data_IF_593569008126
#
_entry.id   IF_593569008126
#
_cell.length_a   1.000
_cell.length_b   1.000
_cell.length_c   1.000
_cell.angle_alpha   90.00
_cell.angle_beta   90.00
_cell.angle_gamma   90.00
#
_symmetry.space_group_name_H-M   'P 1'
#
loop_
_entity.id
_entity.type
_entity.pdbx_description
1 polymer ?
#
# COMPACT_ATOMS: atom_id res chain seq x y z
N UNK A 1 11.28 -10.69 -4.81
CA UNK A 1 11.79 -11.06 -3.35
C UNK A 1 11.16 -9.33 -3.22
N UNK A 2 10.01 -9.43 -2.05
CA UNK A 2 10.07 -7.42 -1.44
C UNK A 2 10.67 -7.33 -0.27
N UNK A 3 11.46 -5.78 -0.53
CA UNK A 3 11.65 -5.47 0.53
C UNK A 3 10.81 -4.71 1.74
N UNK A 4 11.04 -4.66 2.94
CA UNK A 4 10.04 -3.88 3.87
C UNK A 4 10.31 -2.42 3.97
N UNK A 5 9.50 -1.79 3.96
CA UNK A 5 9.47 -0.37 3.94
C UNK A 5 8.79 -0.01 5.70
N UNK A 6 9.18 0.04 6.85
CA UNK A 6 8.15 0.01 8.09
C UNK A 6 8.85 1.62 8.40
N UNK A 7 8.15 1.66 9.43
CA UNK A 7 8.57 2.88 10.27
C UNK A 7 8.93 2.50 11.40
N UNK A 8 10.03 3.21 12.58
CA UNK A 8 10.59 2.85 13.31
C UNK A 8 9.68 2.43 14.48
N UNK A 9 8.71 3.01 14.48
CA UNK A 9 7.82 2.37 15.35
C UNK A 9 7.33 0.90 15.22
N UNK A 10 6.77 0.73 13.82
CA UNK A 10 6.80 -0.70 14.13
C UNK A 10 7.79 -1.45 13.52
N UNK A 11 9.05 -1.32 13.05
CA UNK A 11 9.77 -2.12 13.34
C UNK A 11 10.04 -2.90 14.84
N UNK A 12 10.19 -1.70 15.83
CA UNK A 12 10.78 -2.12 17.15
C UNK A 12 9.19 -2.87 18.06
N UNK A 13 8.17 -2.54 17.15
CA UNK A 13 7.32 -3.48 17.74
C UNK A 13 7.05 -5.09 17.33
N UNK A 14 7.17 -4.88 16.14
CA UNK A 14 6.78 -6.01 15.23
C UNK A 14 8.13 -6.93 15.31
N UNK A 15 8.70 -6.46 15.29
CA UNK A 15 10.34 -7.51 15.27
C UNK A 15 11.03 -7.37 16.66
N UNK A 16 10.95 -6.62 17.58
CA UNK A 16 11.36 -6.43 18.85
C UNK A 16 13.28 -6.20 19.19
N UNK A 17 13.43 -5.50 17.53
CA UNK A 17 14.85 -5.27 17.61
C UNK A 17 15.46 -3.52 18.32
N UNK A 18 16.53 -3.81 18.57
CA UNK A 18 17.03 -2.68 19.27
C UNK A 18 16.77 -1.11 19.06
N UNK A 19 16.55 0.12 19.81
CA UNK A 19 16.50 1.48 18.76
C UNK A 19 17.56 1.91 17.73
N UNK A 20 19.12 1.65 18.49
CA UNK A 20 19.92 1.47 17.29
C UNK A 20 20.01 0.85 16.38
N UNK A 21 19.68 -0.28 16.12
CA UNK A 21 19.08 -1.53 15.00
C UNK A 21 18.01 -0.56 14.26
N UNK A 22 16.98 -0.22 14.29
CA UNK A 22 15.86 0.41 13.87
C UNK A 22 16.21 1.67 13.61
N UNK A 23 17.24 2.42 13.60
CA UNK A 23 17.73 3.65 13.10
C UNK A 23 19.06 2.86 11.92
N UNK A 24 19.79 1.80 12.21
CA UNK A 24 20.19 1.91 10.79
C UNK A 24 19.42 1.23 9.78
N UNK A 25 18.59 0.13 9.93
CA UNK A 25 17.68 -0.48 8.81
C UNK A 25 17.13 1.36 8.21
N UNK A 26 16.75 1.62 8.82
CA UNK A 26 16.39 3.07 8.28
C UNK A 26 17.32 4.00 7.31
N UNK A 27 18.50 4.04 8.26
CA UNK A 27 19.11 4.57 6.82
C UNK A 27 19.77 3.59 5.93
N UNK A 28 20.07 2.20 6.19
CA UNK A 28 20.35 1.19 4.42
C UNK A 28 19.29 1.75 3.69
N UNK A 29 18.17 1.81 4.18
CA UNK A 29 16.99 1.76 3.14
C UNK A 29 16.55 3.20 2.55
N UNK A 30 17.25 3.91 3.41
CA UNK A 30 17.33 5.24 3.01
C UNK A 30 18.18 5.43 1.38
N UNK A 31 19.44 4.57 1.82
CA UNK A 31 20.63 4.44 1.03
C UNK A 31 20.19 3.50 -0.39
N UNK A 32 19.10 2.87 -0.44
CA UNK A 32 18.70 1.92 -1.57
C UNK A 32 18.71 0.32 -1.47
N UNK A 33 19.17 0.17 0.30
CA UNK A 33 19.44 -1.50 0.29
C UNK A 33 18.14 -1.50 0.96
N UNK A 34 17.04 -2.10 0.95
CA UNK A 34 16.30 -2.94 1.23
C UNK A 34 16.12 -3.91 2.32
N UNK A 35 15.21 -4.51 3.09
CA UNK A 35 15.39 -5.57 3.90
C UNK A 35 14.59 -6.92 4.19
N UNK A 36 14.46 -7.80 4.10
CA UNK A 36 13.09 -8.56 4.25
C UNK A 36 12.33 -8.86 5.26
N UNK A 37 11.59 -9.46 5.76
CA UNK A 37 10.83 -9.66 6.94
C UNK A 37 11.78 -10.97 7.67
N UNK A 38 11.72 -11.84 7.20
CA UNK A 38 12.48 -13.14 7.44
C UNK A 38 13.97 -12.99 7.97
N UNK A 39 14.95 -12.11 7.78
CA UNK A 39 15.83 -11.40 8.15
C UNK A 39 15.68 -10.81 9.11
N UNK A 40 15.02 -9.67 9.09
CA UNK A 40 14.48 -9.02 10.48
C UNK A 40 13.75 -9.66 11.92
N UNK A 41 13.61 -10.94 11.44
CA UNK A 41 12.96 -11.55 12.45
C UNK A 41 14.22 -12.67 13.01
N UNK A 42 15.21 -12.81 12.24
CA UNK A 42 16.19 -14.11 12.60
C UNK A 42 17.46 -12.98 12.92
N UNK A 43 17.21 -11.50 13.31
CA UNK A 43 17.71 -10.43 14.23
C UNK A 43 17.89 -10.48 15.65
N UNK A 44 16.77 -11.28 16.09
CA UNK A 44 16.45 -11.12 17.53
C UNK A 44 17.25 -12.32 18.06
N UNK A 45 17.64 -13.52 17.23
CA UNK A 45 18.36 -14.46 17.52
C UNK A 45 19.70 -14.49 17.53
N UNK A 46 19.99 -13.90 16.06
CA UNK A 46 21.28 -14.19 15.63
C UNK A 46 22.50 -12.66 15.77
N UNK A 47 22.79 -13.39 16.67
CA UNK A 47 24.41 -11.68 17.26
C UNK A 47 24.83 -11.55 16.06
N UNK A 48 25.19 -11.92 15.34
CA UNK A 48 26.71 -11.95 13.76
C UNK A 48 25.69 -11.36 12.97
N UNK A 49 24.88 -11.83 12.49
CA UNK A 49 23.77 -10.77 11.60
C UNK A 49 23.87 -9.17 12.01
N UNK A 50 23.10 -8.69 13.43
CA UNK A 50 23.44 -7.48 14.31
C UNK A 50 24.76 -7.25 13.71
N UNK A 51 25.66 -7.69 13.94
CA UNK A 51 27.17 -6.65 13.77
C UNK A 51 27.01 -6.77 12.87
N UNK A 52 27.02 -7.45 11.76
CA UNK A 52 26.48 -7.17 10.32
C UNK A 52 26.34 -5.77 9.96
N UNK A 53 25.04 -5.22 10.21
CA UNK A 53 23.94 -4.48 9.74
C UNK A 53 24.56 -2.99 10.65
N UNK A 54 25.26 -3.43 11.69
CA UNK A 54 25.61 -2.43 11.95
C UNK A 54 27.20 -1.90 12.09
N UNK A 55 27.81 -2.52 11.09
CA UNK A 55 28.68 -2.78 10.41
C UNK A 55 29.09 -1.14 9.65
N UNK A 56 29.74 -0.20 9.84
CA UNK A 56 29.90 1.16 9.14
C UNK A 56 30.25 1.19 7.67
N UNK A 57 30.85 -0.03 7.26
CA UNK A 57 31.39 -0.08 6.31
C UNK A 57 30.16 -0.73 5.29
N UNK A 58 29.16 -1.44 5.75
CA UNK A 58 28.01 -1.98 5.02
C UNK A 58 26.89 -0.19 4.91
N UNK A 59 27.10 0.67 5.73
CA UNK A 59 26.39 1.71 5.35
C UNK A 59 26.76 3.01 4.52
N UNK A 60 28.38 2.45 4.15
CA UNK A 60 28.56 3.66 3.39
C UNK A 60 29.10 3.01 2.08
N UNK A 61 28.66 1.12 2.04
CA UNK A 61 28.77 0.99 0.41
C UNK A 61 26.86 0.28 0.03
N UNK A 62 26.81 0.88 1.21
CA UNK A 62 24.73 -0.30 0.63
C UNK A 62 24.30 -0.11 -0.83
N UNK A 63 24.74 1.04 -1.26
CA UNK A 63 24.04 1.64 -2.61
C UNK A 63 25.05 0.86 -3.98
N UNK A 64 25.91 0.14 -3.69
CA UNK A 64 26.85 -0.57 -4.69
C UNK A 64 27.04 -1.96 -4.03
N UNK A 65 26.78 -2.23 -3.26
CA UNK A 65 27.27 -3.43 -2.29
C UNK A 65 26.62 -4.36 -3.58
N UNK A 66 27.63 -5.59 -3.47
CA UNK A 66 27.30 -7.15 -4.04
C UNK A 66 27.41 -8.13 -3.38
N UNK A 67 26.92 -9.31 -3.36
CA UNK A 67 26.92 -10.71 -2.46
C UNK A 67 28.22 -10.85 -2.17
N UNK A 68 29.09 -10.94 -2.81
CA UNK A 68 30.61 -11.51 -2.60
C UNK A 68 31.42 -10.01 -1.28
N UNK A 69 31.29 -9.10 -1.89
CA UNK A 69 31.54 -8.11 -0.68
C UNK A 69 30.71 -8.31 0.42
N UNK A 70 29.51 -8.69 0.48
CA UNK A 70 29.15 -8.47 2.13
C UNK A 70 29.28 -9.87 2.52
N UNK A 71 30.09 -11.33 1.92
CA UNK A 71 30.70 -12.47 2.21
C UNK A 71 32.00 -11.87 2.84
N UNK A 72 32.32 -11.13 2.20
CA UNK A 72 34.12 -10.62 2.52
C UNK A 72 33.87 -10.02 3.97
N UNK A 73 32.76 -9.54 4.31
CA UNK A 73 32.46 -8.34 5.61
C UNK A 73 31.91 -9.29 6.70
N UNK A 74 31.61 -10.14 6.12
CA UNK A 74 31.10 -11.55 7.13
C UNK A 74 31.18 -12.40 7.27
N UNK A 75 32.35 -13.33 7.33
CA UNK A 75 32.61 -15.05 6.63
C UNK A 75 31.53 -15.70 7.20
N UNK A 76 30.95 -15.25 8.68
CA UNK A 76 30.26 -15.82 10.15
C UNK A 76 28.58 -15.61 9.48
N UNK A 77 28.44 -14.96 8.91
CA UNK A 77 27.01 -14.65 7.79
C UNK A 77 26.71 -15.53 6.80
N UNK A 78 27.21 -16.47 6.72
CA UNK A 78 27.57 -17.34 5.23
C UNK A 78 26.43 -17.11 4.37
N UNK A 79 24.90 -17.20 5.38
CA UNK A 79 23.54 -17.00 4.78
C UNK A 79 22.80 -15.77 4.43
N UNK A 80 23.77 -14.88 4.26
CA UNK A 80 23.18 -13.35 3.64
C UNK A 80 23.69 -13.17 2.39
N UNK A 81 22.72 -12.65 1.15
CA UNK A 81 22.37 -12.53 0.01
C UNK A 81 21.92 -11.09 -0.38
N UNK A 82 22.38 -10.25 -1.45
CA UNK A 82 21.87 -9.05 -2.17
C UNK A 82 21.38 -9.86 -3.62
N UNK A 83 20.21 -9.57 -3.60
CA UNK A 83 19.28 -9.50 -4.88
C UNK A 83 18.44 -8.49 -5.17
N UNK A 84 18.44 -7.82 -6.57
CA UNK A 84 17.88 -6.87 -6.79
C UNK A 84 17.82 -5.38 -5.90
N UNK A 85 19.00 -5.21 -5.12
CA UNK A 85 19.02 -4.13 -3.99
C UNK A 85 18.22 -4.55 -2.27
N UNK A 86 17.94 -5.84 -2.67
CA UNK A 86 17.11 -6.61 -1.17
C UNK A 86 17.88 -7.14 -0.94
N UNK A 87 18.43 -7.09 0.37
CA UNK A 87 19.21 -8.02 1.83
C UNK A 87 18.38 -8.90 2.27
N UNK A 88 18.67 -10.20 2.40
CA UNK A 88 18.05 -11.71 2.39
C UNK A 88 18.93 -12.12 2.91
N UNK A 89 18.04 -13.17 3.37
CA UNK A 89 18.62 -14.77 3.98
C UNK A 89 18.93 -15.44 2.30
N UNK A 90 19.76 -16.35 2.16
CA UNK A 90 19.92 -17.13 1.42
C UNK A 90 18.83 -18.40 0.65
N UNK A 91 18.74 -18.82 2.19
CA UNK A 91 17.48 -19.53 1.82
C UNK A 91 15.86 -19.07 1.66
N UNK A 92 15.99 -17.83 1.74
CA UNK A 92 15.00 -16.82 1.35
C UNK A 92 15.53 -16.86 -0.45
N UNK A 93 16.27 -16.46 -0.86
CA UNK A 93 16.84 -16.98 -2.22
C UNK A 93 16.06 -17.87 -2.92
N UNK A 94 17.04 -19.05 -2.59
CA UNK A 94 16.48 -20.24 -2.98
C UNK A 94 15.42 -21.21 -2.72
N UNK A 95 14.85 -20.48 -1.53
CA UNK A 95 13.14 -21.03 -1.87
C UNK A 95 11.96 -20.21 -2.80
N UNK A 96 12.25 -19.00 -3.17
CA UNK A 96 11.97 -17.85 -4.01
C UNK A 96 12.03 -18.52 -5.60
N UNK A 97 13.41 -19.00 -5.50
CA UNK A 97 13.76 -19.73 -6.84
C UNK A 97 12.42 -20.73 -7.55
N UNK A 98 12.97 -22.02 -6.16
CA UNK A 98 12.19 -22.92 -6.22
C UNK A 98 10.92 -23.24 -6.50
N UNK A 99 10.17 -22.28 -5.63
CA UNK A 99 8.73 -22.31 -5.47
C UNK A 99 8.38 -21.22 -6.95
N UNK A 100 9.48 -20.75 -7.79
CA UNK A 100 8.98 -20.40 -8.91
C UNK A 100 8.91 -21.20 -9.93
N UNK A 101 9.33 -22.80 -9.93
CA UNK A 101 9.56 -23.65 -10.72
C UNK A 101 9.25 -24.46 -10.28
N UNK A 102 8.39 -25.04 -9.36
CA UNK A 102 7.03 -25.28 -8.87
C UNK A 102 5.57 -25.16 -9.67
N UNK A 103 5.87 -23.97 -10.10
CA UNK A 103 4.70 -23.83 -11.54
C UNK A 103 4.74 -24.36 -12.34
N UNK A 104 6.30 -25.33 -12.89
CA UNK A 104 6.17 -25.61 -14.08
C UNK A 104 6.41 -27.02 -13.78
N UNK A 105 6.11 -28.39 -13.59
CA UNK A 105 5.99 -29.55 -13.64
C UNK A 105 5.18 -30.55 -12.91
N UNK A 106 4.05 -30.79 -13.10
CA UNK A 106 3.35 -31.95 -13.30
C UNK A 106 2.55 -31.78 -11.69
N UNK A 107 1.10 -32.24 -11.48
CA UNK A 107 0.51 -33.50 -12.14
C UNK A 107 -1.18 -32.74 -11.52
N UNK A 108 -1.80 -33.42 -12.22
CA UNK A 108 -3.14 -33.10 -12.52
C UNK A 108 -4.06 -31.43 -13.29
N UNK A 109 -3.72 -31.69 -14.50
CA UNK A 109 -4.56 -30.82 -15.15
C UNK A 109 -6.42 -30.87 -14.96
N UNK A 110 -6.27 -30.26 -13.84
CA UNK A 110 -8.14 -29.10 -13.95
C UNK A 110 -7.41 -27.96 -14.90
N UNK A 111 -7.71 -27.87 -16.08
CA UNK A 111 -7.36 -26.97 -17.01
C UNK A 111 -7.56 -25.68 -16.24
N UNK A 112 -6.30 -24.77 -16.53
CA UNK A 112 -6.13 -23.31 -15.90
C UNK A 112 -7.72 -23.02 -16.20
N UNK A 113 -8.87 -22.05 -15.43
CA UNK A 113 -9.24 -21.13 -16.13
C UNK A 113 -8.61 -20.54 -16.95
N UNK A 114 -9.06 -20.09 -18.02
CA UNK A 114 -8.43 -19.26 -19.30
C UNK A 114 -8.22 -17.99 -18.48
N UNK A 115 -7.22 -17.06 -18.79
CA UNK A 115 -6.69 -15.94 -17.73
C UNK A 115 -8.48 -15.28 -17.96
N UNK A 116 -9.15 -15.08 -16.74
CA UNK A 116 -10.26 -14.95 -16.91
C UNK A 116 -10.64 -13.30 -17.73
N UNK A 117 -11.42 -12.72 -18.93
CA UNK A 117 -10.85 -12.01 -19.83
C UNK A 117 -11.16 -10.93 -19.08
N UNK A 118 -9.86 -10.04 -18.92
CA UNK A 118 -9.75 -8.61 -18.23
C UNK A 118 -10.60 -8.34 -18.37
N UNK A 119 -11.87 -8.35 -18.00
CA UNK A 119 -13.49 -7.19 -17.84
C UNK A 119 -13.03 -6.62 -19.16
N UNK A 120 -13.39 -7.08 -20.63
CA UNK A 120 -12.65 -5.81 -21.44
C UNK A 120 -13.43 -4.35 -20.87
N UNK A 121 -13.14 -3.04 -21.28
CA UNK A 121 -13.73 -2.18 -20.94
C UNK A 121 -14.89 -2.00 -21.77
N UNK A 122 -15.45 -2.53 -22.85
CA UNK A 122 -16.84 -2.96 -23.16
C UNK A 122 -17.80 -3.98 -22.32
N UNK A 123 -17.22 -5.16 -21.71
CA UNK A 123 -17.81 -6.27 -21.02
C UNK A 123 -18.20 -5.23 -19.20
N UNK A 124 -17.43 -4.24 -18.94
CA UNK A 124 -17.30 -3.83 -17.70
C UNK A 124 -18.63 -2.21 -17.98
N UNK A 125 -18.71 -1.76 -19.29
CA UNK A 125 -19.81 -1.00 -19.77
C UNK A 125 -20.75 -1.85 -19.59
N UNK A 126 -21.33 -3.08 -20.19
CA UNK A 126 -22.19 -3.59 -20.08
C UNK A 126 -22.61 -4.59 -19.11
N UNK A 127 -22.06 -4.00 -17.85
CA UNK A 127 -22.27 -4.61 -16.29
C UNK A 127 -22.67 -3.48 -15.67
N UNK A 128 -22.81 -2.17 -16.19
CA UNK A 128 -23.14 -0.91 -15.76
C UNK A 128 -23.74 -0.27 -16.63
N UNK A 129 -24.77 -0.13 -16.45
CA UNK A 129 -26.24 0.32 -17.29
C UNK A 129 -26.00 1.74 -17.12
N UNK A 130 -26.31 2.62 -18.21
CA UNK A 130 -26.58 4.11 -17.48
C UNK A 130 -27.71 4.40 -16.41
N UNK A 131 -28.62 3.76 -16.78
CA UNK A 131 -30.07 3.58 -15.60
C UNK A 131 -29.16 2.65 -14.17
N UNK A 132 -28.63 2.00 -14.13
CA UNK A 132 -27.99 1.62 -12.75
C UNK A 132 -26.96 2.78 -12.29
N UNK A 133 -26.28 3.28 -13.18
CA UNK A 133 -25.16 4.75 -12.13
C UNK A 133 -26.25 5.26 -12.00
N UNK A 134 -27.20 5.49 -12.55
CA UNK A 134 -28.18 6.75 -12.28
C UNK A 134 -28.64 6.60 -10.84
N UNK A 135 -29.29 5.12 -10.60
CA UNK A 135 -30.06 4.64 -9.14
C UNK A 135 -29.00 4.39 -8.48
N UNK A 136 -27.21 4.10 -8.82
CA UNK A 136 -26.31 4.08 -7.98
C UNK A 136 -26.09 5.44 -6.97
N UNK A 137 -26.47 6.52 -8.13
CA UNK A 137 -26.10 7.97 -7.39
C UNK A 137 -27.13 8.70 -7.09
N UNK A 138 -28.08 8.52 -7.28
CA UNK A 138 -29.39 8.46 -6.77
C UNK A 138 -29.21 8.14 -4.94
N UNK A 139 -29.06 6.68 -5.08
CA UNK A 139 -29.10 5.79 -3.94
C UNK A 139 -27.62 6.69 -2.93
N UNK A 140 -26.70 6.92 -3.32
CA UNK A 140 -25.85 7.37 -2.52
C UNK A 140 -25.90 9.22 -1.96
N UNK A 141 -26.26 9.71 -2.58
CA UNK A 141 -27.27 11.12 -2.25
C UNK A 141 -28.66 11.45 -1.88
N UNK A 142 -29.63 10.38 -1.95
CA UNK A 142 -30.26 10.56 -1.11
C UNK A 142 -31.15 9.48 -0.33
N UNK A 143 -30.41 8.37 -0.55
CA UNK A 143 -30.69 7.06 0.19
C UNK A 143 -30.68 7.10 2.08
N UNK A 144 -31.60 6.46 2.76
CA UNK A 144 -31.90 6.53 4.20
C UNK A 144 -30.92 5.29 4.61
N UNK A 145 -31.01 4.29 3.11
CA UNK A 145 -30.49 2.95 4.31
C UNK A 145 -29.08 3.30 3.88
N UNK A 146 -28.15 3.31 5.49
CA UNK A 146 -26.41 3.37 5.07
C UNK A 146 -26.17 1.72 4.34
N UNK A 147 -26.91 0.64 4.53
CA UNK A 147 -26.26 -0.93 3.86
C UNK A 147 -26.53 -0.21 2.61
N UNK A 148 -27.05 0.06 1.93
CA UNK A 148 -27.42 0.59 0.62
C UNK A 148 -27.13 1.22 -0.08
N UNK A 149 -26.49 2.38 0.68
CA UNK A 149 -25.80 3.24 0.59
C UNK A 149 -23.97 3.31 0.11
N UNK A 150 -23.32 2.01 1.21
CA UNK A 150 -22.02 1.37 1.45
C UNK A 150 -22.24 0.66 -0.08
N UNK A 151 -23.02 0.25 -0.42
CA UNK A 151 -22.91 -1.28 -1.43
C UNK A 151 -23.19 -0.10 -2.95
N UNK A 152 -23.57 0.90 -2.58
CA UNK A 152 -23.83 1.82 -4.14
C UNK A 152 -22.31 2.64 -4.32
N UNK A 153 -21.78 2.65 -2.78
CA UNK A 153 -20.81 3.33 -3.03
C UNK A 153 -19.38 2.24 -3.62
N UNK A 154 -19.36 1.41 -3.36
CA UNK A 154 -18.23 0.13 -4.14
C UNK A 154 -18.44 -0.25 -5.25
N UNK A 155 -20.19 -0.23 -5.25
CA UNK A 155 -20.24 -0.65 -7.03
C UNK A 155 -19.60 0.48 -7.91
N UNK A 156 -20.10 1.95 -7.27
CA UNK A 156 -19.63 3.21 -8.20
C UNK A 156 -18.01 3.43 -8.40
N UNK A 157 -17.12 2.60 -6.78
CA UNK A 157 -15.61 2.58 -7.30
C UNK A 157 -15.08 1.96 -8.13
N UNK A 158 -15.87 0.50 -8.11
CA UNK A 158 -16.09 -0.39 -9.58
C UNK A 158 -16.14 -0.30 -11.49
N UNK A 159 -17.60 0.67 -10.99
CA UNK A 159 -17.91 1.03 -12.41
C UNK A 159 -16.99 2.35 -13.53
N UNK A 160 -17.20 1.72 -14.88
CA UNK A 160 -16.26 2.87 -15.35
C UNK A 160 -16.63 4.17 -15.90
N UNK A 161 -16.87 4.76 -14.72
CA UNK A 161 -16.87 6.63 -14.68
C UNK A 161 -15.74 6.81 -14.91
N UNK A 162 -15.10 7.76 -15.32
CA UNK A 162 -14.37 9.18 -15.04
C UNK A 162 -14.30 9.20 -13.68
N UNK A 163 -12.73 8.94 -13.10
CA UNK A 163 -11.93 9.47 -12.06
C UNK A 163 -12.91 10.71 -10.83
N UNK A 164 -12.48 11.94 -12.17
CA UNK A 164 -13.39 12.89 -11.97
C UNK A 164 -14.84 12.98 -11.06
N UNK A 165 -15.78 11.65 -12.19
CA UNK A 165 -16.83 11.79 -11.39
C UNK A 165 -17.32 11.02 -10.51
N UNK A 166 -16.06 9.82 -9.83
CA UNK A 166 -16.29 8.50 -9.00
C UNK A 166 -15.91 9.86 -7.89
N UNK A 167 -15.31 10.75 -7.78
CA UNK A 167 -14.43 11.93 -6.89
C UNK A 167 -15.67 12.26 -6.55
N UNK A 168 -16.65 13.16 -7.46
CA UNK A 168 -17.92 14.09 -7.28
C UNK A 168 -18.84 13.37 -6.14
N UNK A 169 -18.86 11.82 -6.43
CA UNK A 169 -19.99 11.55 -6.05
C UNK A 169 -19.79 10.85 -4.41
N UNK A 170 -18.54 10.88 -4.17
CA UNK A 170 -17.87 9.73 -3.10
C UNK A 170 -17.76 11.52 -1.93
N UNK A 171 -17.37 12.40 -2.36
CA UNK A 171 -16.48 13.17 -1.45
C UNK A 171 -17.47 13.60 -0.80
N UNK A 172 -18.42 13.64 -1.01
CA UNK A 172 -19.64 14.62 -0.43
C UNK A 172 -20.17 13.61 0.65
N UNK A 173 -20.19 12.71 0.86
CA UNK A 173 -20.46 11.41 1.59
C UNK A 173 -19.47 11.35 2.66
N UNK A 174 -18.66 11.66 2.79
CA UNK A 174 -17.40 11.85 4.03
C UNK A 174 -18.50 12.95 5.10
N UNK A 175 -19.48 13.36 4.69
CA UNK A 175 -20.52 14.40 5.66
C UNK A 175 -21.78 13.31 6.01
N UNK A 176 -21.83 12.21 5.67
CA UNK A 176 -22.76 11.22 5.75
C UNK A 176 -23.20 11.21 7.52
N UNK A 177 -24.58 11.11 7.77
CA UNK A 177 -24.54 10.84 9.18
C UNK A 177 -23.94 9.95 9.80
N UNK A 178 -24.05 8.61 9.25
CA UNK A 178 -24.13 7.17 9.30
C UNK A 178 -22.22 7.24 9.72
N UNK A 179 -21.60 6.92 10.50
CA UNK A 179 -20.14 6.50 10.66
C UNK A 179 -19.76 5.58 9.83
N UNK A 180 -20.19 4.33 9.82
CA UNK A 180 -19.82 3.63 8.30
C UNK A 180 -19.72 3.73 7.11
N UNK A 181 -21.04 4.80 6.37
CA UNK A 181 -20.85 4.80 5.28
C UNK A 181 -19.90 6.21 5.02
N UNK A 182 -19.59 7.02 6.02
CA UNK A 182 -17.81 7.67 5.89
C UNK A 182 -16.95 6.91 5.58
N UNK A 183 -16.88 6.08 6.68
CA UNK A 183 -15.45 5.00 6.59
C UNK A 183 -15.80 4.18 4.90
N UNK A 184 -16.63 3.95 4.40
CA UNK A 184 -17.02 3.64 3.30
C UNK A 184 -16.51 4.47 1.88
N UNK A 185 -16.82 6.07 1.93
CA UNK A 185 -16.57 6.88 1.19
C UNK A 185 -14.79 6.95 1.35
N UNK A 186 -14.50 7.25 2.10
CA UNK A 186 -12.53 7.29 2.56
C UNK A 186 -12.25 5.77 1.82
N UNK A 187 -12.75 4.60 2.39
CA UNK A 187 -11.83 3.17 1.49
C UNK A 187 -11.91 3.26 0.00
N UNK A 188 -13.45 4.27 -0.15
CA UNK A 188 -13.19 4.60 -1.97
C UNK A 188 -12.86 5.41 -2.36
N UNK A 189 -11.99 6.31 -1.95
CA UNK A 189 -11.66 7.64 -2.38
C UNK A 189 -10.06 6.96 -2.31
N UNK A 190 -9.69 6.73 -1.87
CA UNK A 190 -8.24 5.63 -1.46
C UNK A 190 -8.08 4.49 -2.77
N UNK A 191 -8.90 3.81 -2.64
CA UNK A 191 -9.09 3.04 -4.19
C UNK A 191 -8.79 3.52 -5.38
N UNK A 192 -9.29 4.85 -5.40
CA UNK A 192 -8.96 5.62 -6.39
C UNK A 192 -7.95 5.89 -6.74
N UNK A 193 -6.85 6.24 -5.84
CA UNK A 193 -5.70 6.43 -5.79
C UNK A 193 -5.08 7.67 -5.30
N UNK A 194 -5.97 8.63 -4.32
CA UNK A 194 -5.38 9.44 -3.71
C UNK A 194 -4.49 8.99 -2.71
N UNK A 195 -3.23 10.04 -3.03
CA UNK A 195 -1.90 9.72 -1.64
C UNK A 195 -1.99 9.41 0.00
N UNK A 196 -1.48 9.01 0.21
CA UNK A 196 -1.17 8.81 1.81
C UNK A 196 -1.65 10.06 2.56
N UNK A 197 -0.72 11.27 1.96
CA UNK A 197 -1.59 12.75 3.18
C UNK A 197 -3.11 12.86 3.12
N UNK A 198 -3.45 13.04 1.73
CA UNK A 198 -4.69 13.61 1.21
C UNK A 198 -5.52 11.82 2.35
N UNK A 199 -5.54 10.97 2.01
CA UNK A 199 -5.98 9.99 2.23
C UNK A 199 -5.97 9.81 4.26
N UNK A 200 -5.06 10.34 4.65
CA UNK A 200 -5.41 10.36 6.42
C UNK A 200 -6.01 11.84 7.01
N UNK A 201 -5.99 12.91 5.85
CA UNK A 201 -6.90 14.30 6.49
C UNK A 201 -8.14 13.94 5.87
N UNK A 202 -8.46 13.33 4.89
CA UNK A 202 -10.18 12.63 4.22
C UNK A 202 -10.33 11.35 5.54
N UNK A 203 -9.96 10.71 5.85
CA UNK A 203 -10.21 9.91 7.44
C UNK A 203 -10.09 10.89 8.42
N UNK A 204 -8.84 11.84 8.68
CA UNK A 204 -9.73 12.76 9.93
C UNK A 204 -10.87 13.65 9.56
N UNK A 205 -11.49 13.92 8.48
CA UNK A 205 -12.74 14.75 8.15
C UNK A 205 -14.05 13.51 8.34
N UNK A 206 -13.72 12.43 8.03
CA UNK A 206 -14.74 11.68 8.33
C UNK A 206 -15.12 11.01 9.35
N UNK A 207 -13.86 10.82 10.49
CA UNK A 207 -13.79 10.40 12.05
C UNK A 207 -13.45 11.10 12.62
N UNK A 208 -12.96 11.93 12.76
CA UNK A 208 -12.43 12.99 13.62
C UNK A 208 -13.26 13.41 14.40
N UNK A 209 -12.83 14.29 15.70
CA UNK A 209 -13.68 15.09 16.56
C UNK A 209 -13.45 16.42 15.92
N UNK A 210 -14.77 17.34 15.65
CA UNK A 210 -14.85 18.37 15.51
C UNK A 210 -13.73 19.08 15.45
N UNK A 211 -12.99 19.65 16.31
CA UNK A 211 -11.78 20.46 16.03
C UNK A 211 -10.93 19.88 14.96
N UNK A 212 -10.63 18.76 14.99
CA UNK A 212 -9.34 18.16 13.96
C UNK A 212 -10.48 17.85 12.10
N UNK A 213 -11.75 17.86 12.67
CA UNK A 213 -11.98 18.31 10.86
C UNK A 213 -12.02 19.75 10.67
N UNK A 214 -11.86 20.79 11.62
CA UNK A 214 -11.67 21.79 10.64
C UNK A 214 -10.25 22.21 10.69
N UNK A 215 -9.12 21.50 11.23
CA UNK A 215 -7.64 21.51 10.85
C UNK A 215 -7.45 20.92 9.40
N UNK A 216 -8.34 19.32 9.92
CA UNK A 216 -8.03 19.00 8.33
C UNK A 216 -8.74 19.43 6.81
N UNK A 217 -9.56 19.73 7.18
CA UNK A 217 -10.13 20.95 6.33
C UNK A 217 -8.76 22.17 5.85
N UNK A 218 -8.72 23.18 6.66
CA UNK A 218 -7.68 23.89 6.21
C UNK A 218 -6.74 23.53 5.52
N UNK A 219 -5.74 21.73 5.90
CA UNK A 219 -4.63 21.24 5.93
C UNK A 219 -4.93 21.03 4.50
N UNK A 220 -6.06 20.27 4.01
CA UNK A 220 -6.80 20.46 2.58
C UNK A 220 -6.20 20.88 1.33
N UNK A 221 -7.28 22.54 2.06
CA UNK A 221 -6.82 23.12 1.56
C UNK A 221 -5.79 24.00 0.67
N UNK A 222 -5.13 24.08 1.72
CA UNK A 222 -3.01 23.89 1.65
C UNK A 222 -2.24 23.42 0.77
N UNK A 223 -2.97 21.99 0.81
CA UNK A 223 -2.60 20.72 -0.49
C UNK A 223 -2.93 21.09 -1.63
N UNK A 224 -3.97 21.92 -2.01
CA UNK A 224 -4.43 21.48 -2.97
C UNK A 224 -3.38 22.58 -4.04
N UNK A 225 -2.28 23.16 -3.92
CA UNK A 225 -1.39 23.77 -4.73
C UNK A 225 -0.04 22.58 -4.96
N UNK A 226 -0.26 21.59 -4.20
CA UNK A 226 0.56 20.52 -4.07
C UNK A 226 0.44 18.98 -4.34
N UNK A 227 -1.03 18.36 -4.21
CA UNK A 227 -1.63 17.48 -4.94
C UNK A 227 -1.30 17.15 -6.30
N UNK A 228 -0.93 16.11 -6.77
CA UNK A 228 -1.19 15.60 -8.18
C UNK A 228 -2.03 15.70 -8.99
N UNK A 229 -1.82 16.18 -10.02
CA UNK A 229 -2.70 16.53 -10.89
C UNK A 229 -4.05 15.25 -11.30
N UNK A 230 -4.14 14.15 -10.99
CA UNK A 230 -5.19 13.26 -10.93
C UNK A 230 -5.88 13.48 -9.64
N UNK A 231 -4.72 13.90 -8.49
CA UNK A 231 -6.21 14.32 -7.21
C UNK A 231 -6.95 15.79 -7.37
N UNK A 232 -5.91 16.42 -7.94
CA UNK A 232 -7.00 17.76 -8.51
C UNK A 232 -8.07 17.40 -8.88
N UNK A 233 -8.01 16.73 -10.04
CA UNK A 233 -9.34 16.23 -10.83
C UNK A 233 -10.22 15.46 -10.13
N UNK A 234 -9.92 14.89 -9.24
CA UNK A 234 -10.67 14.46 -7.93
C UNK A 234 -10.97 15.70 -7.12
N UNK A 235 -10.64 16.28 -6.48
CA UNK A 235 -11.36 17.10 -5.44
C UNK A 235 -11.42 18.38 -6.55
N UNK A 236 -11.06 19.02 -6.94
CA UNK A 236 -11.49 19.68 -8.00
C UNK A 236 -12.92 19.71 -9.28
N UNK A 237 -13.46 18.88 -9.09
CA UNK A 237 -14.99 18.46 -9.52
C UNK A 237 -16.01 18.74 -7.94
N UNK A 238 -15.79 19.11 -6.63
CA UNK A 238 -16.65 19.10 -5.83
C UNK A 238 -16.67 20.25 -5.19
N UNK A 239 -15.51 21.54 -5.73
CA UNK A 239 -15.60 22.69 -5.31
C UNK A 239 -16.21 23.65 -6.54
#
# INVERSE_FOLDING_TARGET
MEGLRLSKSELKRQFGISERLAVRVGALCSKGLLITAALLEELGENRDLVKVLLDPTLLSTAAEIDTESLRNLSPSAGVLGIYNGVLALEEEALAAESWEVEKGTGALSLSEPAPLPILGHSEAQALFSGEELSRLKLTILTGVDPDAKREALRRIALSPLPLEEKGAITLPVLGDADPRVRREAVEALRHLGMDGALSELLSTLAEGPSHSKLIALQRVEALREKIADQERKITLGCL
#
